data_IF_372358571398
#
_entry.id   IF_372358571398
#
_cell.length_a   1.000
_cell.length_b   1.000
_cell.length_c   1.000
_cell.angle_alpha   90.00
_cell.angle_beta   90.00
_cell.angle_gamma   90.00
#
_symmetry.space_group_name_H-M   'P 1'
#
loop_
_entity.id
_entity.type
_entity.pdbx_description
1 polymer ?
#
# COMPACT_ATOMS: atom_id res chain seq x y z
N UNK A 1 24.51 38.89 9.11
CA UNK A 1 25.33 39.06 7.48
C UNK A 1 26.79 38.85 7.67
N UNK A 2 27.46 39.22 8.63
CA UNK A 2 28.97 38.39 8.66
C UNK A 2 29.60 36.97 8.32
N UNK A 3 28.91 36.31 9.15
CA UNK A 3 29.01 35.20 9.15
C UNK A 3 28.82 34.16 7.76
N UNK A 4 27.55 34.65 7.31
CA UNK A 4 27.29 33.94 5.74
C UNK A 4 28.46 34.46 4.92
N UNK A 5 29.07 35.68 4.58
CA UNK A 5 29.56 36.36 3.89
C UNK A 5 31.28 35.48 4.20
N UNK A 6 31.48 35.31 5.42
CA UNK A 6 32.91 34.35 5.43
C UNK A 6 32.50 32.67 5.51
N UNK A 7 31.33 31.99 5.81
CA UNK A 7 31.21 31.23 5.01
C UNK A 7 31.40 30.85 3.37
N UNK A 8 30.84 32.04 3.13
CA UNK A 8 30.77 31.93 1.48
C UNK A 8 32.64 31.79 0.74
N UNK A 9 33.16 32.72 1.42
CA UNK A 9 34.87 32.57 1.51
C UNK A 9 35.68 31.79 1.37
N UNK A 10 35.06 31.59 2.40
CA UNK A 10 35.87 30.26 2.84
C UNK A 10 35.96 28.88 2.42
N UNK A 11 35.10 28.27 1.91
CA UNK A 11 34.40 27.36 0.87
C UNK A 11 33.76 26.74 1.42
N UNK A 12 33.57 26.60 2.22
CA UNK A 12 32.54 26.14 3.58
C UNK A 12 31.22 25.82 2.83
N UNK A 13 30.22 27.12 2.54
CA UNK A 13 28.91 27.10 1.71
C UNK A 13 29.56 25.95 0.93
N UNK A 14 29.84 25.50 0.19
CA UNK A 14 30.06 24.32 -1.53
C UNK A 14 30.45 23.41 -0.79
N UNK A 15 30.91 22.88 0.46
CA UNK A 15 30.99 21.75 0.97
C UNK A 15 30.15 21.35 1.77
N UNK A 16 28.75 22.29 2.36
CA UNK A 16 27.95 22.01 2.87
C UNK A 16 26.19 21.69 1.77
N UNK A 17 26.78 22.54 0.38
CA UNK A 17 25.92 22.11 -0.56
C UNK A 17 26.21 20.59 -0.94
N UNK A 18 27.32 20.31 -1.37
CA UNK A 18 27.89 18.77 -2.10
C UNK A 18 27.20 17.79 -0.82
N UNK A 19 28.05 18.05 0.43
CA UNK A 19 27.11 17.10 1.38
C UNK A 19 25.30 17.14 1.14
N UNK A 20 24.84 18.22 0.84
CA UNK A 20 23.29 18.01 0.91
C UNK A 20 23.04 17.24 -0.64
N UNK A 21 23.75 17.53 -1.66
CA UNK A 21 23.06 17.20 -2.54
C UNK A 21 23.78 15.05 -2.51
N UNK A 22 24.20 14.65 -1.91
CA UNK A 22 24.69 13.56 -1.96
C UNK A 22 23.48 13.35 -1.05
N UNK A 23 23.36 13.51 0.08
CA UNK A 23 22.34 13.12 1.56
C UNK A 23 20.97 12.95 0.65
N UNK A 24 20.56 13.89 -0.19
CA UNK A 24 19.22 13.87 -1.34
C UNK A 24 19.15 12.49 -2.43
N UNK A 25 20.65 12.56 -2.76
CA UNK A 25 20.35 11.68 -4.04
C UNK A 25 20.50 10.36 -3.00
N UNK A 26 20.84 10.18 -2.16
CA UNK A 26 21.01 8.20 -1.04
C UNK A 26 19.81 8.61 -0.32
N UNK A 27 19.21 9.60 -0.25
CA UNK A 27 17.76 9.33 0.35
C UNK A 27 16.56 9.11 -0.82
N UNK A 28 16.90 9.61 -2.16
CA UNK A 28 16.07 9.27 -3.27
C UNK A 28 16.12 7.93 -3.32
N UNK A 29 17.19 7.04 -3.67
CA UNK A 29 18.15 6.15 -3.91
C UNK A 29 17.51 5.20 -2.88
N UNK A 30 16.97 5.41 -1.74
CA UNK A 30 17.71 4.20 -0.65
C UNK A 30 16.45 5.27 0.27
N UNK A 31 14.89 5.08 -0.18
CA UNK A 31 14.04 5.80 0.58
C UNK A 31 13.97 5.28 2.49
N UNK A 32 13.27 6.07 3.28
CA UNK A 32 13.26 5.07 4.35
C UNK A 32 11.91 4.37 4.05
N UNK A 33 12.37 3.21 5.28
CA UNK A 33 10.75 2.21 5.10
C UNK A 33 9.63 2.75 5.31
N UNK A 34 8.68 2.11 5.25
CA UNK A 34 7.13 2.78 5.80
C UNK A 34 7.13 1.91 6.82
N UNK A 35 6.42 3.14 7.92
CA UNK A 35 6.70 2.44 9.17
C UNK A 35 5.99 1.19 9.25
N UNK A 36 6.34 0.49 10.30
CA UNK A 36 5.64 -1.22 10.82
C UNK A 36 5.53 -2.12 9.59
N UNK A 37 6.15 -1.67 8.31
CA UNK A 37 6.22 -2.70 6.94
C UNK A 37 7.78 -3.06 7.21
N UNK A 38 7.91 -4.33 7.37
CA UNK A 38 9.13 -5.01 7.36
C UNK A 38 9.39 -5.28 6.25
N UNK A 39 10.69 -6.12 5.87
CA UNK A 39 11.07 -6.69 3.94
C UNK A 39 10.35 -8.09 4.47
N UNK A 40 9.57 -8.90 3.35
CA UNK A 40 9.25 -9.97 2.99
C UNK A 40 10.02 -11.50 3.20
N UNK A 41 10.63 -11.94 4.02
CA UNK A 41 11.40 -13.33 3.62
C UNK A 41 11.33 -14.16 3.58
N UNK A 42 9.72 -14.47 3.12
CA UNK A 42 9.31 -15.91 2.40
C UNK A 42 7.74 -15.74 1.39
N UNK A 43 7.70 -16.11 0.48
CA UNK A 43 6.69 -15.88 -0.23
C UNK A 43 5.29 -16.64 0.30
N UNK A 44 4.50 -16.24 1.10
CA UNK A 44 3.06 -16.23 1.57
C UNK A 44 1.90 -16.43 0.89
N UNK A 45 0.91 -17.45 0.34
CA UNK A 45 -0.17 -17.28 0.15
C UNK A 45 -1.11 -17.59 1.57
N UNK A 46 -1.86 -16.63 0.71
CA UNK A 46 -3.19 -16.83 2.49
C UNK A 46 -4.83 -17.31 1.16
N UNK A 47 -5.33 -18.26 1.91
CA UNK A 47 -6.52 -18.23 1.43
C UNK A 47 -7.53 -17.76 2.20
N UNK A 48 -8.36 -17.24 1.75
CA UNK A 48 -9.95 -16.11 2.59
C UNK A 48 -11.11 -16.53 1.97
N UNK A 49 -11.70 -17.65 3.01
CA UNK A 49 -12.99 -17.34 2.96
C UNK A 49 -14.01 -16.22 3.34
N UNK A 50 -14.91 -15.52 1.62
CA UNK A 50 -15.64 -14.25 2.15
C UNK A 50 -16.84 -14.48 2.13
N UNK A 51 -16.96 -15.99 2.70
CA UNK A 51 -18.74 -16.08 3.23
C UNK A 51 -19.29 -15.53 4.03
N UNK A 52 -20.05 -14.72 3.76
CA UNK A 52 -21.08 -13.90 5.27
C UNK A 52 -22.10 -14.68 5.43
N UNK A 53 -22.76 -14.51 6.58
CA UNK A 53 -23.79 -14.93 6.97
C UNK A 53 -24.92 -13.53 7.30
N UNK A 54 -25.29 -13.65 6.70
CA UNK A 54 -26.92 -12.49 7.06
C UNK A 54 -27.63 -12.70 8.06
N UNK A 55 -27.59 -11.90 9.42
CA UNK A 55 -27.84 -12.00 10.61
C UNK A 55 -29.48 -12.10 10.21
N UNK A 56 -30.21 -11.00 9.77
CA UNK A 56 -31.45 -10.33 9.90
C UNK A 56 -32.17 -10.25 9.05
N UNK A 57 -33.11 -10.74 8.50
CA UNK A 57 -33.67 -10.31 7.11
C UNK A 57 -33.63 -8.84 6.79
N UNK A 58 -33.04 -8.77 5.43
CA UNK A 58 -33.48 -7.61 4.28
C UNK A 58 -35.01 -7.64 4.01
N UNK A 59 -35.15 -5.98 4.19
CA UNK A 59 -36.77 -6.22 4.08
C UNK A 59 -36.91 -4.70 2.69
N UNK A 60 -37.91 -4.84 1.87
CA UNK A 60 -37.67 -3.63 0.96
C UNK A 60 -38.61 -3.02 1.79
N UNK A 61 -38.77 -1.47 1.52
CA UNK A 61 -39.64 -0.41 2.31
C UNK A 61 -41.24 -1.06 2.62
N UNK A 62 -41.79 -2.17 1.26
CA UNK A 62 -42.82 -2.07 1.47
C UNK A 62 -42.98 -3.60 2.26
N UNK A 63 -42.13 -4.49 3.21
CA UNK A 63 -41.98 -4.64 4.04
C UNK A 63 -41.64 -6.51 3.15
N UNK A 64 -41.68 -6.37 1.70
CA UNK A 64 -41.56 -7.84 1.45
C UNK A 64 -39.58 -7.89 1.45
N UNK A 65 -39.49 -9.68 2.23
CA UNK A 65 -38.19 -10.04 2.61
C UNK A 65 -37.58 -10.64 0.98
N UNK A 66 -36.50 -9.94 0.95
CA UNK A 66 -35.28 -9.77 -0.22
C UNK A 66 -33.68 -10.60 0.30
N UNK A 67 -33.53 -10.94 1.47
CA UNK A 67 -32.30 -11.94 1.44
C UNK A 67 -33.06 -12.35 3.25
N UNK A 68 -33.55 -13.66 3.40
CA UNK A 68 -33.71 -14.46 5.11
C UNK A 68 -32.49 -14.06 5.72
N UNK A 69 -32.64 -14.00 7.32
CA UNK A 69 -31.52 -14.05 8.12
C UNK A 69 -31.22 -15.73 8.06
N UNK A 70 -30.00 -16.13 7.98
CA UNK A 70 -29.53 -17.04 7.96
C UNK A 70 -28.72 -17.43 6.53
N UNK A 71 -29.29 -16.54 5.37
CA UNK A 71 -28.71 -16.42 4.04
C UNK A 71 -27.41 -16.71 4.37
N UNK A 72 -26.23 -17.88 3.55
CA UNK A 72 -25.24 -17.43 3.59
C UNK A 72 -24.37 -17.06 1.75
N UNK A 73 -23.57 -15.73 2.08
CA UNK A 73 -23.51 -15.61 0.69
C UNK A 73 -22.24 -15.25 0.84
N UNK A 74 -21.46 -16.12 -0.85
CA UNK A 74 -20.28 -15.68 -1.06
C UNK A 74 -19.90 -15.02 -1.94
N UNK A 75 -19.22 -13.72 -2.04
CA UNK A 75 -19.17 -12.48 -3.01
C UNK A 75 -18.47 -13.00 -3.87
N UNK A 76 -17.48 -13.88 -3.71
CA UNK A 76 -16.28 -14.95 -4.58
C UNK A 76 -16.97 -15.21 -5.97
N UNK A 77 -18.45 -16.11 -5.29
CA UNK A 77 -19.41 -16.88 -6.73
C UNK A 77 -19.76 -16.05 -7.25
N UNK A 78 -20.11 -15.15 -6.52
CA UNK A 78 -21.17 -13.99 -7.35
C UNK A 78 -20.76 -12.73 -8.56
N UNK A 79 -19.36 -12.56 -8.02
CA UNK A 79 -18.67 -11.79 -8.60
C UNK A 79 -17.82 -11.99 -10.05
N UNK A 80 -17.77 -11.70 -10.71
CA UNK A 80 -16.81 -12.11 -11.90
C UNK A 80 -15.46 -10.83 -11.37
N UNK A 81 -14.66 -11.40 -11.02
CA UNK A 81 -13.42 -10.92 -10.52
C UNK A 81 -12.67 -10.71 -11.93
N UNK A 82 -12.66 -9.39 -12.51
CA UNK A 82 -11.48 -9.17 -13.45
C UNK A 82 -10.06 -9.33 -12.99
N UNK A 83 -9.86 -10.50 -13.42
CA UNK A 83 -8.47 -11.05 -13.46
C UNK A 83 -7.89 -9.98 -13.63
N UNK A 84 -6.94 -9.40 -12.37
CA UNK A 84 -6.14 -8.40 -12.67
C UNK A 84 -4.73 -9.62 -12.77
N UNK A 85 -4.07 -9.32 -13.84
CA UNK A 85 -2.45 -9.39 -14.86
C UNK A 85 -2.27 -10.69 -14.33
N UNK A 86 -3.04 -12.52 -14.59
CA UNK A 86 -2.18 -12.84 -15.08
C UNK A 86 -1.07 -13.19 -16.00
N UNK A 87 -0.30 -12.38 -16.03
CA UNK A 87 1.05 -12.30 -16.93
C UNK A 87 2.07 -12.13 -15.74
N UNK A 88 3.26 -12.53 -16.20
CA UNK A 88 4.34 -12.69 -15.50
C UNK A 88 4.37 -13.39 -14.45
N UNK A 89 4.53 -15.11 -14.83
CA UNK A 89 5.21 -15.34 -14.16
C UNK A 89 5.55 -16.83 -15.34
N UNK A 90 5.93 -16.64 -16.29
CA UNK A 90 6.18 -17.38 -17.66
C UNK A 90 7.54 -17.25 -18.21
N UNK A 91 9.15 -17.31 -17.37
CA UNK A 91 10.18 -16.58 -17.90
C UNK A 91 11.05 -16.53 -16.74
N UNK A 92 11.39 -17.72 -16.35
CA UNK A 92 13.08 -18.37 -16.00
C UNK A 92 13.43 -19.78 -15.83
#
# INVERSE_FOLDING_TARGET
MAKLNAASKSGLLNQMQLEFQEKVKQKIMRPVPVKNLSKATENKTRIYDSTYVQKDDIKTKNGIIIVKGGTKINPLEMMKIRSLGQNQDQER
#
